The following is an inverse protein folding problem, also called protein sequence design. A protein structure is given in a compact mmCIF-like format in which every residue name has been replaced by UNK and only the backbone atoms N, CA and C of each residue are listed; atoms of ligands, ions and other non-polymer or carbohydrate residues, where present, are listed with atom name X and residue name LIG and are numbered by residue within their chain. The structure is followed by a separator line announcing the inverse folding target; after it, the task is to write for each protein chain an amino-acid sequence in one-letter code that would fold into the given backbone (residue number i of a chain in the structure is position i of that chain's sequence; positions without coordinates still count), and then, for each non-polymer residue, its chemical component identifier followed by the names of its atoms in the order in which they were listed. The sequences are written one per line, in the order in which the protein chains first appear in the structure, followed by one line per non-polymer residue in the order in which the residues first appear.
data_IF_157010796945
#
_entry.id   IF_157010796945
#
_cell.length_a   1.000
_cell.length_b   1.000
_cell.length_c   1.000
_cell.angle_alpha   90.00
_cell.angle_beta   90.00
_cell.angle_gamma   90.00
#
_symmetry.space_group_name_H-M   'P 1'
#
loop_
_entity.id
_entity.type
_entity.pdbx_description
1 polymer ?
#
# COMPACT_ATOMS: atom_id res chain seq x y z
N UNK A 1 -28.61 39.89 47.14
CA UNK A 1 -27.94 40.17 48.79
C UNK A 1 -27.23 39.14 49.47
N UNK A 2 -26.18 39.17 50.12
CA UNK A 2 -24.99 39.28 50.01
C UNK A 2 -24.06 38.09 49.98
N UNK A 3 -22.79 37.74 49.36
CA UNK A 3 -21.36 38.36 49.94
C UNK A 3 -20.49 36.83 50.85
N UNK A 4 -19.95 36.83 50.83
CA UNK A 4 -18.48 37.23 51.37
C UNK A 4 -17.54 35.43 50.59
N UNK A 5 -16.66 35.64 50.32
CA UNK A 5 -14.82 36.28 50.21
C UNK A 5 -13.94 35.51 51.68
N UNK A 6 -13.41 34.84 51.40
CA UNK A 6 -11.90 34.95 51.60
C UNK A 6 -11.11 33.42 50.97
N UNK A 7 -10.33 34.11 49.89
CA UNK A 7 -8.61 34.35 50.44
C UNK A 7 -7.68 33.91 51.32
N UNK A 8 -6.67 33.30 50.55
CA UNK A 8 -5.52 33.38 50.72
C UNK A 8 -4.67 32.95 51.84
N UNK A 9 -3.61 32.02 51.15
CA UNK A 9 -2.04 32.12 51.64
C UNK A 9 -1.44 30.88 51.43
N UNK A 10 -0.51 30.80 50.29
CA UNK A 10 1.00 30.79 50.70
C UNK A 10 2.01 30.40 51.67
N UNK A 11 3.11 29.78 51.00
CA UNK A 11 4.02 29.61 51.18
C UNK A 11 5.15 29.02 50.37
N UNK A 12 6.03 29.49 49.60
CA UNK A 12 7.71 29.80 49.33
C UNK A 12 8.32 28.35 50.14
N UNK A 13 9.08 28.05 48.77
CA UNK A 13 10.33 27.33 48.92
C UNK A 13 11.59 28.26 49.88
N UNK A 14 12.58 27.54 49.77
CA UNK A 14 13.73 27.28 49.06
C UNK A 14 14.54 26.58 49.65
N UNK A 15 15.80 25.78 48.74
CA UNK A 15 17.01 26.15 48.75
C UNK A 15 17.63 24.80 49.20
N UNK A 16 18.30 24.03 47.68
CA UNK A 16 19.74 24.97 47.45
C UNK A 16 20.96 23.56 48.12
N UNK A 17 22.22 23.28 47.59
CA UNK A 17 23.31 22.67 47.62
C UNK A 17 23.41 21.25 47.96
N UNK A 18 24.02 20.63 47.17
CA UNK A 18 25.64 20.65 46.80
C UNK A 18 26.00 19.41 45.70
N UNK A 19 26.46 19.78 45.01
CA UNK A 19 27.81 19.45 44.32
C UNK A 19 28.74 17.67 45.05
N UNK A 20 29.46 17.35 43.80
CA UNK A 20 30.21 16.97 43.48
C UNK A 20 30.70 15.63 43.12
N UNK A 21 31.05 15.40 42.07
CA UNK A 21 33.16 15.05 41.32
C UNK A 21 32.35 13.49 41.25
N UNK A 22 32.97 12.79 40.27
CA UNK A 22 34.01 12.31 39.76
C UNK A 22 33.65 11.25 38.40
N UNK A 23 33.70 11.75 37.27
CA UNK A 23 35.31 11.60 36.67
C UNK A 23 35.09 9.82 35.84
N UNK A 24 35.13 9.78 35.17
CA UNK A 24 36.37 8.91 34.04
C UNK A 24 35.44 7.95 32.82
N UNK A 25 35.75 8.07 31.75
CA UNK A 25 36.08 7.23 31.03
C UNK A 25 35.20 6.65 29.89
N UNK A 26 35.23 6.84 28.60
CA UNK A 26 35.50 6.62 27.18
C UNK A 26 34.34 5.16 27.35
N UNK A 27 33.84 5.27 26.08
CA UNK A 27 33.59 4.74 25.01
C UNK A 27 32.78 5.22 23.80
N UNK A 28 33.16 5.65 22.98
CA UNK A 28 32.29 5.86 21.54
C UNK A 28 31.01 4.74 21.14
N UNK A 29 29.99 5.61 21.61
CA UNK A 29 28.52 4.84 20.76
C UNK A 29 28.08 5.40 19.45
N UNK A 30 28.21 4.34 18.44
CA UNK A 30 27.83 5.20 17.27
C UNK A 30 26.67 4.79 17.24
N UNK A 31 26.04 5.56 16.88
CA UNK A 31 24.29 6.54 16.44
C UNK A 31 23.58 5.54 15.81
N UNK A 32 23.06 4.65 16.70
CA UNK A 32 22.16 4.11 15.88
C UNK A 32 21.11 4.39 15.08
N UNK A 33 21.51 4.47 13.69
CA UNK A 33 20.36 4.30 12.48
C UNK A 33 19.47 3.28 12.97
N UNK A 34 18.16 3.76 12.98
CA UNK A 34 17.27 2.66 12.95
C UNK A 34 17.05 1.85 11.79
N UNK A 35 17.46 0.48 12.24
CA UNK A 35 17.16 -0.29 11.24
C UNK A 35 15.72 -0.38 10.36
N UNK A 36 15.12 0.36 9.69
CA UNK A 36 13.88 0.41 8.71
C UNK A 36 13.76 -1.31 7.81
N UNK A 37 14.43 -1.74 7.78
CA UNK A 37 14.90 -2.97 7.31
C UNK A 37 14.65 -4.33 8.14
N UNK A 38 14.24 -4.98 8.33
CA UNK A 38 13.53 -6.18 9.16
C UNK A 38 15.24 -6.95 9.14
N UNK A 39 15.47 -7.22 10.05
CA UNK A 39 16.55 -8.37 10.18
C UNK A 39 16.11 -9.42 9.29
N UNK A 40 16.52 -9.98 8.44
CA UNK A 40 16.21 -10.78 7.33
C UNK A 40 17.36 -11.10 6.25
N UNK A 41 18.49 -10.30 6.47
CA UNK A 41 19.53 -10.64 5.60
C UNK A 41 20.74 -11.29 5.94
N UNK A 42 20.99 -12.45 6.05
CA UNK A 42 22.27 -13.00 6.21
C UNK A 42 22.95 -12.86 5.12
N UNK A 43 23.99 -12.17 5.13
CA UNK A 43 25.45 -11.91 4.44
C UNK A 43 25.97 -13.38 4.18
N UNK A 44 25.14 -14.25 3.97
CA UNK A 44 25.96 -15.68 3.28
C UNK A 44 26.59 -15.43 2.18
N UNK A 45 27.56 -16.16 2.24
CA UNK A 45 28.99 -16.19 1.35
C UNK A 45 28.71 -16.73 -0.02
N UNK A 46 28.60 -15.72 -0.52
CA UNK A 46 28.47 -15.86 -2.22
C UNK A 46 29.84 -16.27 -3.03
N UNK A 47 30.26 -17.50 -3.66
CA UNK A 47 30.58 -18.09 -4.35
C UNK A 47 30.96 -17.02 -5.68
N UNK A 48 32.55 -16.78 -5.80
CA UNK A 48 33.08 -15.65 -6.77
C UNK A 48 32.81 -16.24 -8.12
N UNK A 49 31.61 -15.43 -8.34
CA UNK A 49 31.94 -15.69 -10.07
C UNK A 49 32.93 -14.94 -10.97
N UNK A 50 33.59 -15.31 -12.36
CA UNK A 50 34.12 -14.66 -13.29
C UNK A 50 33.98 -13.44 -13.36
N UNK A 51 34.86 -12.62 -14.00
CA UNK A 51 35.10 -11.23 -14.63
C UNK A 51 34.09 -10.82 -15.72
N UNK A 52 33.16 -10.20 -15.06
CA UNK A 52 32.20 -9.36 -16.31
C UNK A 52 32.65 -8.33 -16.70
N UNK A 53 32.54 -7.85 -18.13
CA UNK A 53 32.89 -6.87 -19.06
C UNK A 53 33.41 -5.27 -18.02
N UNK A 54 34.48 -4.76 -17.71
CA UNK A 54 34.55 -3.31 -17.33
C UNK A 54 33.64 -1.84 -17.35
N UNK A 55 32.57 -2.48 -16.77
CA UNK A 55 31.83 -0.76 -16.92
C UNK A 55 32.80 0.25 -16.58
N UNK A 56 32.60 1.56 -17.27
CA UNK A 56 33.18 2.68 -17.25
C UNK A 56 32.92 3.10 -15.71
N UNK A 57 34.08 4.00 -15.29
CA UNK A 57 33.81 4.99 -13.97
C UNK A 57 32.80 5.69 -13.51
N UNK A 58 31.85 5.46 -12.21
CA UNK A 58 31.30 6.26 -11.52
C UNK A 58 31.52 7.83 -12.35
N UNK A 59 30.77 8.52 -12.76
CA UNK A 59 31.14 9.38 -12.85
C UNK A 59 30.79 10.48 -11.88
N UNK A 60 31.25 11.51 -11.04
CA UNK A 60 31.15 12.08 -9.63
C UNK A 60 29.42 12.56 -9.75
N UNK A 61 28.42 12.43 -10.75
CA UNK A 61 26.71 12.50 -9.99
C UNK A 61 26.13 11.24 -9.57
N UNK A 62 25.04 11.83 -9.05
CA UNK A 62 24.00 10.96 -8.56
C UNK A 62 24.15 9.49 -8.99
N UNK A 63 23.33 8.77 -8.96
CA UNK A 63 22.55 7.57 -9.35
C UNK A 63 21.09 8.33 -10.05
N UNK A 64 20.64 8.43 -11.21
CA UNK A 64 19.85 9.37 -11.69
C UNK A 64 18.11 8.04 -11.95
N UNK A 65 17.64 8.99 -10.97
CA UNK A 65 16.10 7.91 -10.63
C UNK A 65 15.06 9.09 -11.14
N UNK A 66 14.63 8.67 -12.27
CA UNK A 66 13.19 9.37 -12.90
C UNK A 66 12.23 8.98 -11.85
N UNK A 67 11.09 10.25 -11.98
CA UNK A 67 9.47 10.30 -11.30
C UNK A 67 8.55 10.63 -11.96
N UNK A 68 8.39 10.05 -12.96
CA UNK A 68 7.08 10.06 -13.92
C UNK A 68 5.84 10.25 -13.57
N UNK A 69 4.81 11.28 -13.27
CA UNK A 69 3.87 11.55 -12.65
C UNK A 69 2.91 12.41 -12.77
N UNK A 70 1.17 12.23 -13.64
CA UNK A 70 0.36 13.15 -13.97
C UNK A 70 0.49 14.62 -13.23
N UNK A 71 1.67 15.08 -13.41
CA UNK A 71 1.72 17.12 -13.16
C UNK A 71 0.68 17.91 -13.19
N UNK A 72 0.95 17.59 -14.25
CA UNK A 72 -0.46 19.05 -15.23
C UNK A 72 -2.07 17.90 -15.53
N UNK A 73 -2.43 17.13 -15.12
CA UNK A 73 -3.36 16.65 -15.10
C UNK A 73 -4.29 16.91 -14.18
N UNK A 74 -5.87 17.50 -15.16
CA UNK A 74 -6.68 17.67 -14.14
C UNK A 74 -7.19 16.94 -13.19
N UNK A 75 -7.94 17.60 -12.30
CA UNK A 75 -8.93 16.96 -11.25
C UNK A 75 -7.92 16.02 -10.17
N UNK A 76 -8.28 14.96 -9.66
CA UNK A 76 -8.12 14.15 -8.94
C UNK A 76 -6.71 13.69 -9.86
N UNK A 77 -6.70 13.59 -10.39
CA UNK A 77 -5.14 12.79 -11.02
C UNK A 77 -3.68 13.53 -10.96
N UNK A 78 -3.92 15.37 -11.11
CA UNK A 78 -2.92 16.24 -10.99
C UNK A 78 -3.09 16.40 -9.65
N UNK A 79 -3.98 16.50 -8.39
CA UNK A 79 -3.84 16.02 -7.22
C UNK A 79 -3.07 15.04 -6.30
N UNK A 80 -3.35 13.92 -7.38
CA UNK A 80 -2.48 12.72 -6.88
C UNK A 80 -0.93 12.57 -7.16
N UNK A 81 -0.94 13.32 -8.34
CA UNK A 81 0.64 13.01 -8.75
C UNK A 81 1.42 14.69 -7.97
N UNK A 82 0.82 15.24 -7.66
CA UNK A 82 1.52 16.41 -6.55
C UNK A 82 1.40 16.05 -5.51
N UNK A 83 1.11 15.09 -5.12
CA UNK A 83 1.14 14.76 -3.83
C UNK A 83 1.93 13.55 -3.49
N UNK A 84 2.18 12.51 -4.53
CA UNK A 84 2.96 11.41 -4.75
C UNK A 84 4.06 12.11 -4.58
N UNK A 85 4.65 13.44 -5.97
CA UNK A 85 6.22 13.87 -5.85
C UNK A 85 6.35 14.24 -4.49
N UNK A 86 5.64 14.89 -3.78
CA UNK A 86 5.76 15.58 -2.34
C UNK A 86 6.35 14.82 -1.30
N UNK A 87 5.77 13.07 -1.78
CA UNK A 87 6.36 11.93 -0.83
C UNK A 87 7.52 11.42 -0.94
N UNK A 88 8.07 11.80 -2.44
CA UNK A 88 9.10 11.21 -2.90
C UNK A 88 10.15 12.11 -2.30
N UNK A 89 10.13 13.30 -2.91
CA UNK A 89 10.70 14.42 -2.35
C UNK A 89 11.02 14.14 -0.43
N UNK A 90 10.13 13.98 -0.17
CA UNK A 90 10.24 13.95 1.09
C UNK A 90 10.93 12.63 1.49
N UNK A 91 10.60 11.28 1.35
CA UNK A 91 11.69 10.10 1.33
C UNK A 91 13.11 10.64 0.68
N UNK A 92 12.99 11.12 -0.13
CA UNK A 92 14.99 11.37 -0.64
C UNK A 92 15.26 12.10 0.55
N UNK A 93 14.80 13.36 1.02
CA UNK A 93 15.19 14.13 2.38
C UNK A 93 15.55 13.30 3.11
N UNK A 94 14.68 12.42 4.24
CA UNK A 94 14.55 11.61 5.22
C UNK A 94 15.90 10.65 4.90
N UNK A 95 15.55 9.98 3.32
CA UNK A 95 16.96 9.01 3.68
C UNK A 95 18.17 9.59 3.20
N UNK A 96 19.10 9.48 4.49
CA UNK A 96 20.54 10.14 4.60
C UNK A 96 21.93 9.03 3.77
N UNK A 97 22.27 9.47 2.93
CA UNK A 97 23.72 8.57 2.58
C UNK A 97 23.57 7.64 1.21
N UNK A 98 22.42 8.39 0.31
CA UNK A 98 22.18 8.11 -0.74
C UNK A 98 22.95 9.07 -2.08
N UNK A 99 23.27 8.41 -2.84
CA UNK A 99 24.03 9.33 -3.91
C UNK A 99 22.79 9.23 -4.98
N UNK A 100 21.20 9.80 -4.99
CA UNK A 100 20.64 9.53 -5.67
C UNK A 100 20.05 11.32 -5.96
N UNK A 101 20.42 11.49 -7.31
CA UNK A 101 19.29 12.33 -8.16
C UNK A 101 18.35 12.29 -8.45
N UNK A 102 16.97 12.93 -7.91
CA UNK A 102 15.55 12.67 -8.22
C UNK A 102 15.35 13.57 -9.76
N UNK A 103 15.15 13.05 -11.29
CA UNK A 103 14.54 13.67 -12.21
C UNK A 103 13.08 13.70 -11.91
N UNK A 104 12.16 14.46 -11.64
CA UNK A 104 10.92 15.06 -12.21
C UNK A 104 10.47 14.89 -13.53
N UNK A 105 9.31 14.18 -13.95
CA UNK A 105 9.12 14.17 -15.35
C UNK A 105 7.45 14.12 -15.09
N UNK A 106 6.71 15.04 -16.20
CA UNK A 106 5.25 15.21 -16.28
C UNK A 106 5.01 14.22 -17.62
N UNK A 107 4.03 13.55 -16.78
CA UNK A 107 3.37 12.37 -18.00
C UNK A 107 1.94 13.06 -18.39
N UNK A 108 1.53 13.98 -17.75
CA UNK A 108 0.20 14.54 -17.87
C UNK A 108 -1.16 13.74 -17.77
N UNK A 109 -0.97 12.28 -17.28
CA UNK A 109 -1.86 11.56 -17.02
C UNK A 109 -2.29 10.64 -18.35
N UNK A 110 -1.29 10.76 -19.40
CA UNK A 110 -1.44 10.42 -20.93
C UNK A 110 -0.49 9.14 -21.27
N UNK A 111 -0.68 8.40 -22.20
CA UNK A 111 0.15 7.39 -23.00
C UNK A 111 1.04 8.16 -23.90
N UNK A 112 0.94 9.01 -24.30
CA UNK A 112 1.50 9.46 -24.96
C UNK A 112 3.10 10.53 -24.20
N UNK A 113 2.38 11.01 -23.48
CA UNK A 113 3.31 11.82 -22.42
C UNK A 113 3.87 11.11 -21.78
N UNK A 114 3.76 9.90 -21.01
CA UNK A 114 4.41 8.73 -20.67
C UNK A 114 5.44 8.52 -21.15
N UNK A 115 5.34 8.10 -22.49
CA UNK A 115 6.18 7.85 -23.45
C UNK A 115 7.56 8.38 -23.72
N UNK A 116 7.25 10.18 -23.67
CA UNK A 116 8.26 11.32 -24.03
C UNK A 116 8.47 10.97 -22.94
N UNK A 117 8.08 11.57 -21.59
CA UNK A 117 8.75 11.56 -19.86
C UNK A 117 9.89 10.30 -19.95
N UNK A 118 9.71 8.80 -19.89
CA UNK A 118 10.30 7.86 -20.04
C UNK A 118 11.37 8.12 -21.04
N UNK A 119 11.49 8.45 -22.40
CA UNK A 119 12.32 8.64 -23.28
C UNK A 119 13.50 10.05 -22.43
N UNK A 120 12.53 10.74 -22.44
CA UNK A 120 13.76 12.08 -21.92
C UNK A 120 14.72 11.75 -20.96
N UNK A 121 13.71 10.86 -19.43
CA UNK A 121 14.40 10.58 -18.28
C UNK A 121 15.83 9.30 -18.81
N UNK A 122 15.60 8.55 -19.79
CA UNK A 122 16.49 7.29 -20.07
C UNK A 122 18.14 8.30 -20.64
N UNK A 123 17.06 9.13 -21.67
CA UNK A 123 18.23 9.48 -22.41
C UNK A 123 19.01 11.09 -21.52
N UNK A 124 18.55 11.39 -20.20
CA UNK A 124 19.18 12.36 -19.53
C UNK A 124 19.98 10.72 -18.39
N UNK A 125 19.84 9.88 -18.69
CA UNK A 125 20.63 9.06 -18.07
C UNK A 125 19.98 8.29 -16.50
N UNK A 126 18.33 8.35 -16.68
CA UNK A 126 18.02 7.67 -15.59
C UNK A 126 18.11 6.35 -15.47
N UNK A 127 18.53 5.46 -14.65
CA UNK A 127 18.68 3.98 -14.68
C UNK A 127 17.34 3.29 -13.95
N UNK A 128 16.89 3.82 -13.43
CA UNK A 128 15.00 3.63 -12.86
C UNK A 128 14.57 4.31 -12.89
N UNK A 129 12.79 4.11 -13.44
CA UNK A 129 11.63 4.83 -13.52
C UNK A 129 10.69 4.32 -12.52
N UNK A 130 10.29 5.45 -11.29
CA UNK A 130 9.30 5.46 -10.54
C UNK A 130 8.27 5.95 -10.99
N UNK A 131 7.09 5.43 -11.13
CA UNK A 131 6.04 5.87 -11.99
C UNK A 131 5.83 4.64 -13.00
N UNK A 132 4.84 5.47 -13.95
CA UNK A 132 3.56 5.94 -13.95
C UNK A 132 2.99 5.59 -12.96
N UNK A 133 1.40 6.52 -12.93
CA UNK A 133 0.40 5.74 -12.00
C UNK A 133 -0.94 5.66 -12.92
N UNK A 134 -0.94 5.53 -13.58
CA UNK A 134 -1.88 4.62 -14.87
C UNK A 134 -1.78 3.80 -15.65
N UNK A 135 -2.89 2.69 -15.97
CA UNK A 135 -2.39 1.51 -16.56
C UNK A 135 -1.99 1.79 -17.91
N UNK A 136 -2.61 2.67 -18.77
CA UNK A 136 -2.40 3.46 -20.09
C UNK A 136 -0.88 4.03 -19.90
N UNK A 137 -0.40 4.71 -19.16
CA UNK A 137 0.69 5.41 -18.92
C UNK A 137 1.91 4.43 -18.69
N UNK A 138 1.75 3.57 -17.86
CA UNK A 138 2.57 2.36 -17.51
C UNK A 138 2.77 1.48 -18.68
N UNK A 139 2.42 1.15 -19.95
CA UNK A 139 1.85 0.51 -21.15
C UNK A 139 2.79 1.11 -22.04
N UNK A 140 2.29 2.28 -22.11
CA UNK A 140 3.94 2.99 -22.63
C UNK A 140 5.13 3.38 -22.65
N UNK A 141 5.00 3.97 -20.97
CA UNK A 141 6.68 3.65 -20.90
C UNK A 141 7.50 2.50 -20.60
N UNK A 142 6.70 1.75 -19.82
CA UNK A 142 7.10 -0.27 -20.32
C UNK A 142 7.74 -0.08 -21.87
N UNK A 143 7.13 0.43 -22.74
CA UNK A 143 7.73 -0.09 -23.94
C UNK A 143 8.96 0.36 -24.53
N UNK A 144 8.96 1.56 -23.86
CA UNK A 144 10.41 2.57 -23.92
C UNK A 144 11.47 2.10 -23.11
N UNK A 145 11.58 1.84 -21.72
CA UNK A 145 11.73 1.63 -20.69
C UNK A 145 12.61 0.09 -20.93
N UNK A 146 11.68 -0.86 -21.40
CA UNK A 146 12.01 -2.05 -21.98
C UNK A 146 13.29 -2.29 -23.09
N UNK A 147 12.86 -0.96 -24.35
CA UNK A 147 14.12 -1.29 -25.29
C UNK A 147 15.36 -0.75 -24.87
N UNK A 148 14.93 0.03 -23.64
CA UNK A 148 16.72 0.68 -23.65
C UNK A 148 17.33 -0.30 -22.01
N UNK A 149 16.33 -1.26 -21.97
CA UNK A 149 17.29 -2.44 -20.76
C UNK A 149 16.80 -1.19 -19.07
N UNK A 150 15.68 -0.41 -18.99
CA UNK A 150 15.92 0.11 -17.65
C UNK A 150 14.44 -0.13 -17.15
N UNK A 151 14.70 -0.64 -16.20
CA UNK A 151 13.52 -0.74 -15.37
C UNK A 151 12.31 0.05 -14.33
N UNK A 152 11.37 -0.67 -14.53
CA UNK A 152 10.02 0.20 -13.96
C UNK A 152 9.53 0.25 -12.54
N UNK A 153 9.31 1.16 -11.73
CA UNK A 153 8.53 0.63 -10.77
C UNK A 153 7.27 1.75 -10.50
N UNK A 154 6.21 1.19 -11.13
CA UNK A 154 4.89 1.81 -11.64
C UNK A 154 3.57 1.47 -10.59
N UNK A 155 3.05 2.52 -10.25
CA UNK A 155 1.63 2.60 -8.95
C UNK A 155 0.15 2.15 -9.38
N UNK A 156 0.17 1.79 -10.84
CA UNK A 156 -0.85 1.25 -11.53
C UNK A 156 -1.76 -0.07 -10.29
N UNK A 157 -3.13 0.06 -10.29
CA UNK A 157 -3.37 -0.73 -9.41
C UNK A 157 -4.28 -1.97 -11.09
N UNK A 158 -3.87 -2.19 -12.05
CA UNK A 158 -3.93 -2.97 -13.20
C UNK A 158 -3.29 -3.40 -13.32
N UNK A 159 -3.36 -5.12 -12.99
CA UNK A 159 -2.05 -5.86 -13.00
C UNK A 159 -1.54 -6.77 -14.36
N UNK A 160 -2.78 -6.09 -15.45
CA UNK A 160 -2.28 -6.86 -16.83
C UNK A 160 -1.22 -5.93 -17.03
N UNK A 161 -0.94 -4.37 -16.85
CA UNK A 161 0.17 -4.22 -17.18
C UNK A 161 1.69 -4.63 -16.54
N UNK A 162 1.75 -5.31 -15.56
CA UNK A 162 2.31 -5.90 -15.11
C UNK A 162 3.23 -6.57 -16.06
N UNK A 163 5.02 -6.68 -15.57
CA UNK A 163 5.90 -7.65 -16.23
C UNK A 163 7.15 -7.64 -15.75
N UNK A 164 8.29 -9.12 -16.21
CA UNK A 164 9.21 -8.58 -15.81
C UNK A 164 10.07 -7.27 -16.78
N UNK A 165 10.68 -6.58 -15.60
CA UNK A 165 11.47 -5.12 -15.96
C UNK A 165 10.58 -4.20 -15.82
N UNK A 166 8.82 -4.00 -15.60
CA UNK A 166 7.31 -3.73 -14.77
C UNK A 166 7.30 -3.78 -13.82
N UNK A 167 7.58 -3.63 -12.93
CA UNK A 167 7.35 -3.93 -11.14
C UNK A 167 5.97 -3.05 -10.60
N UNK A 168 4.96 -3.86 -10.11
CA UNK A 168 3.77 -2.61 -9.56
C UNK A 168 4.06 -2.48 -7.91
N UNK A 169 4.17 -1.30 -7.73
CA UNK A 169 4.43 -1.00 -6.03
C UNK A 169 2.68 -0.42 -5.94
N UNK A 170 1.79 -1.08 -5.86
CA UNK A 170 0.08 -0.74 -5.56
C UNK A 170 -0.29 -1.38 -4.86
N UNK A 171 -1.35 -0.73 -4.17
CA UNK A 171 -2.54 -1.99 -3.88
C UNK A 171 -3.36 -2.84 -4.67
N UNK A 172 -2.99 -3.87 -4.54
CA UNK A 172 -3.36 -4.74 -5.22
C UNK A 172 -4.50 -4.97 -5.51
N UNK A 173 -5.86 -5.07 -5.41
CA UNK A 173 -7.05 -5.96 -5.16
C UNK A 173 -7.16 -7.76 -5.12
N UNK A 174 -5.79 -8.21 -5.71
CA UNK A 174 -5.66 -9.54 -5.67
C UNK A 174 -4.81 -10.11 -4.04
N UNK A 175 -4.13 -8.76 -3.71
CA UNK A 175 -3.75 -8.91 -2.63
C UNK A 175 -4.76 -9.23 -1.00
N UNK A 176 -5.82 -8.26 -0.85
CA UNK A 176 -6.67 -7.93 -0.34
C UNK A 176 -7.47 -9.23 -0.26
N UNK A 177 -8.06 -9.95 -1.57
CA UNK A 177 -8.72 -11.18 -1.45
C UNK A 177 -8.13 -12.50 -1.08
N UNK A 178 -6.69 -12.37 -1.50
CA UNK A 178 -5.76 -13.94 -0.96
C UNK A 178 -5.99 -13.54 0.67
N UNK A 179 -5.84 -12.17 1.34
CA UNK A 179 -5.60 -12.02 2.44
C UNK A 179 -6.95 -12.29 3.32
N UNK A 180 -8.05 -11.79 2.99
CA UNK A 180 -9.28 -11.93 3.75
C UNK A 180 -10.30 -13.31 3.25
N UNK A 181 -9.87 -13.78 2.21
CA UNK A 181 -10.75 -15.24 2.16
C UNK A 181 -10.10 -16.20 2.66
N UNK A 182 -8.71 -16.29 2.87
CA UNK A 182 -7.28 -16.95 3.59
C UNK A 182 -7.82 -17.00 4.92
N UNK A 183 -8.12 -15.89 5.69
CA UNK A 183 -8.26 -15.70 6.83
C UNK A 183 -9.66 -16.61 7.18
N UNK A 184 -10.43 -16.17 6.38
CA UNK A 184 -12.10 -16.31 6.69
C UNK A 184 -12.33 -17.55 6.49
N UNK A 185 -11.51 -18.77 5.99
CA UNK A 185 -11.77 -19.87 5.70
C UNK A 185 -10.22 -20.75 7.12
N UNK A 186 -9.49 -19.85 7.26
CA UNK A 186 -8.35 -20.21 8.61
C UNK A 186 -9.84 -19.87 9.92
N UNK A 187 -10.77 -19.23 9.55
CA UNK A 187 -11.87 -19.36 10.57
C UNK A 187 -12.76 -20.04 10.74
N UNK A 188 -12.85 -21.17 10.01
CA UNK A 188 -13.42 -22.17 9.67
C UNK A 188 -15.31 -21.50 8.69
N UNK A 189 -14.84 -20.27 7.91
CA UNK A 189 -16.02 -20.47 6.74
C UNK A 189 -15.64 -20.76 5.37
N UNK A 190 -16.18 -21.71 4.94
CA UNK A 190 -15.94 -22.96 4.06
C UNK A 190 -17.16 -22.98 2.99
N UNK A 191 -18.20 -21.62 3.00
CA UNK A 191 -19.28 -21.59 1.97
C UNK A 191 -19.14 -20.00 1.73
N UNK A 192 -19.22 -19.62 0.21
CA UNK A 192 -19.47 -18.22 0.80
C UNK A 192 -20.52 -17.53 -0.75
N UNK A 193 -20.87 -16.33 0.01
CA UNK A 193 -21.66 -15.72 -1.52
C UNK A 193 -21.04 -14.11 -1.68
N UNK A 194 -20.77 -13.89 -3.27
CA UNK A 194 -19.95 -12.49 -2.77
C UNK A 194 -21.30 -11.95 -4.02
N UNK A 195 -21.43 -10.74 -3.87
CA UNK A 195 -22.07 -9.33 -4.24
C UNK A 195 -21.20 -8.73 -4.79
N UNK A 196 -20.67 -8.23 -6.61
CA UNK A 196 -19.71 -7.93 -7.31
C UNK A 196 -20.09 -6.67 -8.34
N UNK A 197 -19.35 -5.50 -8.08
CA UNK A 197 -19.73 -4.55 -9.09
C UNK A 197 -19.60 -5.14 -10.45
N UNK A 198 -20.42 -4.91 -11.52
CA UNK A 198 -20.27 -5.01 -13.40
C UNK A 198 -19.26 -4.31 -13.54
N UNK A 199 -17.66 -3.86 -13.20
CA UNK A 199 -16.82 -3.35 -13.83
C UNK A 199 -15.66 -3.92 -13.85
N UNK A 200 -14.43 -3.31 -14.37
CA UNK A 200 -13.18 -3.99 -14.32
C UNK A 200 -12.54 -4.46 -13.29
N UNK A 201 -12.70 -3.58 -12.02
CA UNK A 201 -12.60 -3.86 -10.42
C UNK A 201 -13.10 -5.22 -10.18
N UNK A 202 -14.08 -4.84 -10.31
CA UNK A 202 -15.05 -6.43 -10.21
C UNK A 202 -14.43 -7.81 -10.38
N UNK A 203 -14.87 -7.42 -11.92
CA UNK A 203 -13.71 -8.59 -13.13
C UNK A 203 -12.55 -9.12 -12.15
N UNK A 204 -11.48 -8.80 -11.65
CA UNK A 204 -10.32 -8.83 -11.20
C UNK A 204 -10.27 -9.50 -9.61
N UNK A 205 -11.48 -8.42 -8.36
CA UNK A 205 -11.73 -9.44 -7.49
C UNK A 205 -12.44 -10.55 -7.56
N UNK A 206 -13.49 -10.86 -8.51
CA UNK A 206 -14.05 -12.03 -8.52
C UNK A 206 -13.34 -13.17 -8.94
N UNK A 207 -12.34 -12.66 -10.07
CA UNK A 207 -11.34 -14.17 -10.70
C UNK A 207 -10.69 -14.18 -9.63
N UNK A 208 -10.14 -13.42 -8.68
CA UNK A 208 -9.07 -13.93 -7.24
C UNK A 208 -10.05 -14.57 -6.37
N UNK A 209 -11.31 -13.86 -6.30
CA UNK A 209 -11.95 -14.67 -5.36
C UNK A 209 -12.43 -16.39 -5.45
N UNK A 210 -12.93 -16.37 -6.55
CA UNK A 210 -13.12 -17.80 -6.96
C UNK A 210 -11.92 -18.83 -7.05
N UNK A 211 -10.64 -18.14 -7.27
CA UNK A 211 -9.44 -18.74 -7.42
C UNK A 211 -8.81 -19.45 -5.73
N UNK A 212 -9.26 -17.85 -5.07
CA UNK A 212 -8.45 -18.11 -3.17
C UNK A 212 -9.12 -19.53 -3.11
N UNK A 213 -10.78 -19.14 -3.23
CA UNK A 213 -11.72 -19.65 -2.60
C UNK A 213 -11.33 -20.89 -3.05
N UNK A 214 -11.63 -21.75 -3.85
CA UNK A 214 -11.22 -23.25 -4.81
C UNK A 214 -9.26 -23.85 -4.03
N UNK A 215 -8.66 -23.02 -4.19
CA UNK A 215 -7.42 -23.38 -3.77
C UNK A 215 -7.24 -23.61 -1.92
N UNK A 216 -7.98 -22.81 -1.44
CA UNK A 216 -8.49 -23.27 0.11
C UNK A 216 -8.94 -24.05 0.48
N UNK A 217 -9.92 -25.32 -0.33
CA UNK A 217 -10.79 -25.83 0.05
C UNK A 217 -12.42 -25.35 0.52
N UNK A 218 -12.51 -24.18 0.11
CA UNK A 218 -13.56 -23.84 0.33
C UNK A 218 -14.65 -23.92 -0.80
N UNK A 219 -15.59 -23.31 -0.48
CA UNK A 219 -16.98 -23.53 -1.70
C UNK A 219 -17.83 -21.96 -2.12
N UNK A 220 -17.68 -21.75 -3.32
CA UNK A 220 -18.77 -20.69 -3.99
C UNK A 220 -20.01 -21.26 -4.26
N UNK A 221 -21.02 -20.58 -3.62
CA UNK A 221 -22.38 -20.86 -3.16
C UNK A 221 -23.16 -20.04 -4.49
N UNK A 222 -22.56 -19.01 -4.73
CA UNK A 222 -23.21 -17.88 -5.62
C UNK A 222 -22.15 -16.74 -5.97
N UNK A 223 -22.32 -16.11 -6.91
CA UNK A 223 -21.78 -14.55 -7.38
C UNK A 223 -22.83 -14.07 -7.27
N UNK A 224 -23.22 -13.03 -7.32
CA UNK A 224 -24.54 -11.89 -7.82
C UNK A 224 -23.64 -10.98 -8.32
N UNK A 225 -24.12 -10.03 -9.68
CA UNK A 225 -23.42 -8.90 -10.43
C UNK A 225 -24.51 -7.58 -9.77
N UNK A 226 -23.99 -6.49 -9.76
CA UNK A 226 -24.90 -5.54 -9.83
C UNK A 226 -24.16 -4.83 -10.71
N UNK A 227 -24.81 -3.71 -11.23
CA UNK A 227 -24.74 -2.53 -11.70
C UNK A 227 -24.09 -1.15 -11.05
N UNK A 228 -23.38 -0.41 -11.56
CA UNK A 228 -23.06 0.96 -10.91
C UNK A 228 -23.94 1.89 -10.71
N UNK A 229 -25.04 1.72 -11.34
CA UNK A 229 -26.79 2.23 -10.94
C UNK A 229 -27.25 1.87 -10.43
N UNK A 230 -26.81 0.36 -9.59
CA UNK A 230 -27.54 -0.55 -8.77
C UNK A 230 -28.88 -0.37 -8.75
N UNK A 231 -29.47 0.09 -10.58
CA UNK A 231 -31.23 -0.49 -10.79
C UNK A 231 -31.29 -1.74 -10.73
N UNK A 232 -30.66 -2.63 -10.61
CA UNK A 232 -31.16 -4.39 -9.84
C UNK A 232 -31.14 -4.63 -8.77
N UNK A 233 -30.59 -4.23 -7.19
CA UNK A 233 -30.21 -4.70 -6.67
C UNK A 233 -31.50 -5.58 -5.54
N UNK A 234 -32.52 -5.27 -6.06
CA UNK A 234 -33.77 -6.18 -5.52
C UNK A 234 -33.79 -7.35 -6.24
N UNK A 235 -33.41 -7.32 -7.33
CA UNK A 235 -33.16 -8.65 -8.01
C UNK A 235 -32.11 -9.70 -7.35
N UNK A 236 -31.56 -9.25 -7.23
CA UNK A 236 -29.53 -9.35 -6.92
C UNK A 236 -29.89 -10.48 -5.24
N UNK A 237 -30.94 -9.45 -4.55
CA UNK A 237 -30.94 -9.64 -3.36
C UNK A 237 -32.24 -11.19 -3.17
N UNK A 238 -33.17 -11.22 -4.08
CA UNK A 238 -33.81 -12.25 -3.99
C UNK A 238 -32.72 -13.42 -4.43
N UNK A 239 -31.90 -13.31 -4.55
CA UNK A 239 -31.09 -14.80 -5.46
C UNK A 239 -29.60 -15.09 -3.73
N UNK A 240 -29.99 -13.82 -3.80
CA UNK A 240 -28.93 -13.96 -2.19
C UNK A 240 -29.73 -14.73 -1.01
N UNK A 241 -31.65 -14.44 -0.72
CA UNK A 241 -31.96 -14.74 -0.19
C UNK A 241 -32.46 -16.29 -0.34
N UNK A 242 -32.43 -16.82 -1.15
CA UNK A 242 -32.40 -18.36 -1.42
C UNK A 242 -31.41 -19.10 -1.22
N UNK A 243 -30.30 -18.58 -1.24
CA UNK A 243 -28.63 -19.34 -0.65
C UNK A 243 -27.84 -18.92 0.59
N UNK A 244 -29.00 -17.67 1.26
CA UNK A 244 -28.49 -17.73 2.38
C UNK A 244 -28.04 -18.48 3.70
N UNK A 245 -29.36 -19.41 3.56
CA UNK A 245 -28.97 -20.70 4.66
C UNK A 245 -27.51 -21.15 4.30
N UNK A 246 -27.27 -21.46 3.34
CA UNK A 246 -26.08 -22.23 2.83
C UNK A 246 -24.52 -21.36 2.61
N UNK A 247 -24.51 -20.04 3.03
CA UNK A 247 -23.43 -19.40 3.28
C UNK A 247 -22.89 -19.18 4.71
N UNK A 248 -21.64 -19.24 4.77
CA UNK A 248 -21.32 -18.76 6.07
C UNK A 248 -20.24 -17.20 6.00
N UNK A 249 -20.37 -16.84 4.72
CA UNK A 249 -19.94 -15.57 4.27
C UNK A 249 -20.14 -15.02 3.29
N UNK A 250 -20.02 -13.48 3.48
CA UNK A 250 -20.77 -12.84 2.27
C UNK A 250 -19.85 -11.71 1.88
N UNK A 251 -19.19 -11.81 0.79
CA UNK A 251 -17.74 -10.88 0.05
C UNK A 251 -18.52 -9.59 -0.72
N UNK A 252 -18.09 -8.67 -0.33
CA UNK A 252 -18.61 -7.26 -0.80
C UNK A 252 -17.30 -6.55 -0.92
N UNK A 253 -16.59 -6.55 -2.16
CA UNK A 253 -15.87 -6.17 -2.65
C UNK A 253 -16.06 -4.75 -3.24
N UNK A 254 -16.37 -3.85 -2.45
CA UNK A 254 -16.93 -2.45 -2.88
C UNK A 254 -16.55 -1.03 -2.41
N UNK A 255 -16.66 0.21 -2.17
CA UNK A 255 -16.72 1.28 -1.46
C UNK A 255 -18.12 1.63 -0.69
N UNK A 256 -17.32 2.32 0.14
CA UNK A 256 -18.72 2.80 1.01
C UNK A 256 -20.38 2.44 0.25
N UNK A 257 -20.52 3.77 0.06
CA UNK A 257 -21.42 3.66 -1.11
C UNK A 257 -21.99 2.49 -1.55
N UNK A 258 -21.54 1.95 -2.52
CA UNK A 258 -21.68 0.32 -3.11
C UNK A 258 -22.14 -0.16 -2.11
N UNK A 259 -21.20 -0.30 -0.73
CA UNK A 259 -22.12 -1.41 0.42
C UNK A 259 -23.16 -1.54 1.37
N UNK A 260 -22.90 -0.36 1.80
CA UNK A 260 -24.23 0.41 2.25
C UNK A 260 -25.60 0.65 1.74
N UNK A 261 -26.27 0.59 0.41
CA UNK A 261 -26.88 0.09 -0.33
C UNK A 261 -27.32 -1.25 -1.00
N UNK A 262 -25.96 -2.10 -1.00
CA UNK A 262 -26.20 -3.54 -0.88
C UNK A 262 -26.87 -3.98 0.84
N UNK A 263 -26.07 -3.55 1.52
CA UNK A 263 -26.73 -3.89 2.81
C UNK A 263 -28.25 -3.24 3.73
N UNK A 264 -28.59 -2.09 3.34
CA UNK A 264 -30.19 -1.56 3.11
C UNK A 264 -30.96 -2.82 2.13
N UNK A 265 -30.51 -2.61 0.97
CA UNK A 265 -31.38 -3.40 0.17
C UNK A 265 -31.88 -4.79 0.13
N UNK A 266 -30.44 -5.69 1.19
CA UNK A 266 -30.62 -7.02 1.59
C UNK A 266 -31.46 -6.74 2.89
N UNK A 267 -31.22 -6.19 4.05
CA UNK A 267 -32.47 -6.02 5.05
C UNK A 267 -33.73 -5.86 4.89
N UNK A 268 -33.94 -5.22 3.18
CA UNK A 268 -35.57 -4.29 3.03
C UNK A 268 -35.78 -5.55 2.37
N UNK A 269 -35.20 -6.52 1.74
CA UNK A 269 -35.34 -7.67 1.36
C UNK A 269 -35.56 -8.93 2.08
N UNK A 270 -35.93 -8.75 3.20
CA UNK A 270 -35.91 -9.94 4.67
C UNK A 270 -34.31 -10.35 5.12
N UNK A 271 -33.12 -10.27 4.10
CA UNK A 271 -31.99 -11.00 4.70
C UNK A 271 -31.58 -10.26 5.54
N UNK A 272 -30.74 -10.68 6.52
CA UNK A 272 -30.45 -10.20 7.93
C UNK A 272 -29.09 -9.75 7.43
N UNK A 273 -28.15 -9.16 6.99
CA UNK A 273 -26.71 -9.14 6.76
C UNK A 273 -25.92 -9.61 8.19
N UNK A 274 -26.41 -9.84 9.02
CA UNK A 274 -25.67 -9.96 10.66
C UNK A 274 -25.60 -11.72 10.31
N UNK A 275 -26.47 -12.87 9.61
CA UNK A 275 -26.43 -14.15 9.36
C UNK A 275 -24.91 -14.97 8.74
N UNK A 276 -24.40 -13.68 8.32
CA UNK A 276 -22.68 -13.94 7.49
C UNK A 276 -22.07 -13.33 8.26
N UNK A 277 -20.86 -13.89 7.95
CA UNK A 277 -19.60 -13.06 8.16
C UNK A 277 -19.55 -11.93 7.13
N UNK A 278 -20.20 -10.83 7.01
CA UNK A 278 -19.79 -10.13 5.68
C UNK A 278 -18.03 -9.37 6.01
N UNK A 279 -17.50 -9.88 4.51
CA UNK A 279 -16.02 -9.49 4.37
C UNK A 279 -16.01 -8.63 3.18
N UNK A 280 -15.06 -7.59 3.20
CA UNK A 280 -14.84 -6.67 2.58
C UNK A 280 -12.88 -6.51 2.20
N UNK A 281 -12.79 -5.65 1.10
CA UNK A 281 -10.95 -5.30 0.82
C UNK A 281 -10.79 -3.94 1.47
N UNK A 282 -9.60 -3.72 0.80
CA UNK A 282 -9.32 -2.50 1.80
C UNK A 282 -9.72 -0.96 1.29
N UNK A 283 -10.77 -1.62 0.56
CA UNK A 283 -12.04 0.13 0.03
C UNK A 283 -12.51 0.06 1.37
N UNK A 284 -12.07 -0.39 2.45
CA UNK A 284 -13.44 -0.02 3.60
C UNK A 284 -12.36 0.63 4.68
N UNK A 285 -11.15 0.45 4.66
CA UNK A 285 -10.25 0.80 5.71
C UNK A 285 -10.06 2.45 6.05
N UNK A 286 -10.60 3.35 5.22
CA UNK A 286 -10.46 4.61 5.35
C UNK A 286 -12.26 5.42 6.14
N UNK A 287 -12.66 5.02 5.63
CA UNK A 287 -14.00 5.47 5.21
C UNK A 287 -15.11 5.00 6.35
N UNK A 288 -14.95 6.45 7.02
CA UNK A 288 -16.19 6.42 8.35
C UNK A 288 -17.62 5.61 8.42
N UNK A 289 -17.73 6.17 7.03
CA UNK A 289 -19.50 5.06 6.73
C UNK A 289 -19.33 3.93 6.61
N UNK A 290 -18.20 3.10 6.09
CA UNK A 290 -18.04 2.06 6.45
C UNK A 290 -17.95 1.68 8.45
N UNK A 291 -16.88 2.03 8.94
CA UNK A 291 -16.39 1.84 10.00
C UNK A 291 -17.11 2.52 11.37
N UNK A 292 -18.27 3.12 11.04
CA UNK A 292 -19.42 3.24 11.69
C UNK A 292 -20.81 2.58 11.64
N UNK A 293 -20.68 2.14 10.50
CA UNK A 293 -22.14 1.53 10.38
C UNK A 293 -22.57 0.00 11.23
N UNK A 294 -23.94 0.21 11.96
CA UNK A 294 -23.71 -0.57 12.95
C UNK A 294 -24.12 -2.20 12.28
N UNK A 295 -24.52 -2.16 10.76
CA UNK A 295 -24.51 -3.57 9.62
C UNK A 295 -23.50 -4.29 9.31
N UNK A 296 -22.55 -3.28 9.65
CA UNK A 296 -21.02 -3.84 9.59
C UNK A 296 -20.18 -4.35 10.99
N UNK A 297 -21.10 -4.40 12.10
CA UNK A 297 -20.61 -4.46 13.42
C UNK A 297 -20.23 -6.06 13.09
N UNK A 298 -18.88 -6.10 13.65
CA UNK A 298 -18.09 -7.85 13.13
C UNK A 298 -17.67 -8.11 12.18
N UNK A 299 -18.30 -7.34 10.74
CA UNK A 299 -17.63 -7.81 9.30
C UNK A 299 -15.80 -7.43 9.73
N UNK A 300 -15.08 -8.24 8.55
CA UNK A 300 -13.84 -8.49 7.97
C UNK A 300 -13.31 -7.68 7.05
N UNK A 301 -12.61 -6.91 7.20
CA UNK A 301 -11.87 -6.30 5.73
C UNK A 301 -10.30 -6.67 6.14
N UNK A 302 -9.37 -7.36 4.80
CA UNK A 302 -8.15 -7.04 4.76
C UNK A 302 -7.49 -5.69 3.99
N UNK A 303 -6.66 -5.11 5.14
CA UNK A 303 -6.15 -3.88 4.63
C UNK A 303 -4.21 -3.71 4.94
N UNK A 304 -3.94 -2.59 5.00
CA UNK A 304 -2.44 -2.19 5.65
C UNK A 304 -3.00 -1.56 7.32
N UNK A 305 -1.92 -1.93 8.11
CA UNK A 305 -2.19 -1.70 9.34
C UNK A 305 -2.06 -0.22 9.63
N UNK A 306 -3.34 0.40 10.23
CA UNK A 306 -2.74 2.22 9.78
C UNK A 306 -2.30 3.29 10.34
N UNK A 307 -1.66 2.12 11.45
CA UNK A 307 -0.54 3.29 12.44
C UNK A 307 0.79 3.56 11.42
N UNK A 308 1.08 3.09 9.76
CA UNK A 308 1.90 3.60 9.51
C UNK A 308 1.78 4.68 8.25
N UNK A 309 0.42 4.47 8.29
CA UNK A 309 0.01 5.74 7.35
C UNK A 309 -0.27 6.76 8.23
N UNK A 310 -0.84 6.50 9.13
CA UNK A 310 -1.14 7.85 10.22
C UNK A 310 0.35 8.61 10.34
N UNK A 311 1.58 8.15 10.66
CA UNK A 311 2.83 8.49 11.26
C UNK A 311 3.19 9.28 9.88
N UNK A 312 3.02 8.75 8.74
CA UNK A 312 3.45 9.07 7.63
C UNK A 312 2.53 11.04 7.20
N UNK A 313 1.42 10.54 7.54
CA UNK A 313 0.39 11.64 6.92
C UNK A 313 0.78 12.92 7.95
N UNK A 314 0.95 12.16 9.23
CA UNK A 314 1.43 13.58 10.30
C UNK A 314 2.60 14.36 10.20
N UNK A 315 4.03 13.20 9.21
CA UNK A 315 4.98 14.35 9.09
C UNK A 315 4.40 14.52 7.48
N UNK A 316 3.87 14.41 6.63
CA UNK A 316 3.67 15.01 5.62
C UNK A 316 3.10 16.29 6.04
N UNK A 317 1.83 15.89 6.42
CA UNK A 317 1.30 17.35 6.82
C UNK A 317 2.06 18.30 7.72
N UNK A 318 2.95 18.11 8.58
CA UNK A 318 3.86 18.87 9.13
C UNK A 318 4.65 19.78 8.02
N UNK A 319 5.34 19.17 7.03
CA UNK A 319 6.14 19.33 5.80
C UNK A 319 5.12 20.57 5.09
N UNK A 320 4.17 19.61 4.38
CA UNK A 320 3.42 20.67 3.26
C UNK A 320 2.14 20.86 3.80
N UNK A 321 1.90 21.37 4.63
CA UNK A 321 0.65 21.60 5.03
C UNK A 321 -0.65 21.56 4.60
N UNK A 322 -1.18 20.14 4.30
CA UNK A 322 -2.25 19.50 3.43
C UNK A 322 -1.72 18.33 3.85
N UNK A 323 -3.23 17.48 3.62
CA UNK A 323 -3.15 16.08 3.61
C UNK A 323 -2.65 15.24 2.58
N UNK A 324 -1.70 13.80 3.21
CA UNK A 324 -0.92 13.14 1.88
C UNK A 324 -2.96 12.48 1.17
N UNK A 325 -2.74 12.36 -0.34
CA UNK A 325 -3.48 11.44 -0.86
C UNK A 325 -3.39 9.77 -0.43
N UNK A 326 -4.41 9.17 -0.80
CA UNK A 326 -3.49 7.75 0.02
C UNK A 326 -2.32 6.99 -0.75
N UNK A 327 -2.68 6.83 -1.99
CA UNK A 327 -1.52 6.67 -2.97
C UNK A 327 0.24 7.59 -2.93
N UNK A 328 0.52 8.58 -2.12
CA UNK A 328 1.26 9.05 -1.95
C UNK A 328 2.28 8.29 -0.93
N UNK A 329 1.99 7.17 -0.21
CA UNK A 329 3.05 6.25 0.30
C UNK A 329 3.49 5.56 -0.20
N UNK A 330 3.02 5.41 -1.43
CA UNK A 330 3.52 3.93 -2.87
C UNK A 330 4.89 4.76 -3.46
N UNK A 331 4.67 6.30 -4.09
CA UNK A 331 5.80 7.08 -4.03
C UNK A 331 7.01 7.33 -2.89
N UNK A 332 6.40 7.68 -1.96
CA UNK A 332 7.88 7.46 -0.60
C UNK A 332 8.47 6.21 -0.82
N UNK A 333 7.68 4.89 -0.26
CA UNK A 333 8.34 3.71 -0.09
C UNK A 333 9.03 3.18 -1.68
N UNK A 334 8.98 3.20 -2.56
CA UNK A 334 9.33 3.28 -4.16
C UNK A 334 10.79 3.86 -4.05
N UNK A 335 10.92 5.44 -3.71
CA UNK A 335 12.23 5.92 -3.77
C UNK A 335 12.85 5.42 -2.20
N UNK A 336 12.37 5.82 -0.85
CA UNK A 336 13.06 4.87 -0.17
C UNK A 336 13.70 3.38 -0.19
N UNK A 337 12.70 2.56 -1.01
CA UNK A 337 13.68 1.12 -1.78
C UNK A 337 14.87 1.76 -2.60
N UNK A 338 14.19 2.47 -3.81
CA UNK A 338 15.24 2.85 -4.72
C UNK A 338 17.05 3.60 -4.05
N UNK A 339 16.74 4.45 -2.73
CA UNK A 339 17.55 4.96 -2.12
C UNK A 339 18.48 3.58 -1.44
N UNK A 340 17.79 2.70 -0.76
CA UNK A 340 18.87 1.52 -0.10
C UNK A 340 19.35 1.06 -1.00
N UNK A 341 18.43 0.42 -2.48
CA UNK A 341 19.57 -0.27 -3.34
C UNK A 341 20.46 0.61 -3.64
N UNK A 342 20.56 1.50 -3.82
CA UNK A 342 21.96 2.24 -4.35
C UNK A 342 23.18 2.09 -3.36
N UNK A 343 22.66 2.36 -2.32
CA UNK A 343 23.15 2.11 -0.85
C UNK A 343 24.12 0.98 -0.62
N UNK A 344 23.19 0.03 -0.83
CA UNK A 344 23.53 -1.44 -0.61
C UNK A 344 23.96 -2.21 -1.59
N UNK A 345 23.42 -2.60 -2.68
CA UNK A 345 23.50 -3.29 -4.00
C UNK A 345 24.66 -3.03 -5.07
N UNK A 346 25.37 -1.90 -4.39
CA UNK A 346 26.56 -1.50 -5.77
C UNK A 346 26.01 -1.46 -7.45
N UNK A 347 26.37 -2.26 -8.45
CA UNK A 347 26.20 -2.35 -9.71
C UNK A 347 24.90 -2.90 -10.13
N UNK A 348 24.66 -3.80 -9.16
CA UNK A 348 23.53 -4.84 -9.37
C UNK A 348 21.68 -3.91 -8.35
N UNK A 349 22.07 -2.85 -8.33
CA UNK A 349 20.96 -2.39 -7.35
C UNK A 349 19.63 -2.13 -8.21
N UNK A 350 19.76 -2.57 -9.30
CA UNK A 350 18.51 -2.69 -9.92
C UNK A 350 18.07 -4.06 -11.20
N UNK A 351 19.07 -4.84 -10.57
CA UNK A 351 18.91 -6.50 -10.93
C UNK A 351 17.43 -6.41 -11.01
N UNK A 352 16.73 -7.79 -11.71
CA UNK A 352 15.46 -8.08 -11.94
C UNK A 352 15.76 -8.94 -10.40
N UNK A 353 16.58 -10.20 -10.22
CA UNK A 353 16.67 -10.60 -9.12
C UNK A 353 16.59 -9.90 -7.58
N UNK A 354 17.72 -8.86 -7.66
CA UNK A 354 17.43 -7.59 -6.40
C UNK A 354 16.16 -7.51 -6.03
N UNK A 355 15.18 -6.73 -7.22
CA UNK A 355 14.36 -6.41 -7.00
C UNK A 355 12.94 -7.55 -6.56
N UNK A 356 12.92 -8.47 -7.50
CA UNK A 356 12.29 -9.57 -7.26
C UNK A 356 12.50 -10.20 -5.57
N UNK A 357 13.58 -9.75 -4.35
CA UNK A 357 13.75 -10.48 -3.76
C UNK A 357 12.88 -10.80 -2.61
N UNK A 358 13.18 -12.19 -2.57
CA UNK A 358 12.23 -13.18 -1.92
C UNK A 358 11.65 -12.88 -0.37
N UNK A 359 12.58 -12.05 0.34
CA UNK A 359 12.31 -11.67 1.22
C UNK A 359 11.56 -10.49 1.42
N UNK A 360 11.46 -9.95 -0.03
CA UNK A 360 10.36 -8.51 0.09
C UNK A 360 11.07 -7.08 0.98
N UNK A 361 10.71 -6.00 0.81
CA UNK A 361 10.60 -4.92 1.29
C UNK A 361 10.31 -4.31 2.15
N UNK A 362 10.36 -3.81 3.20
CA UNK A 362 9.73 -2.76 4.17
C UNK A 362 9.46 -1.58 3.96
N UNK A 363 7.91 -1.41 3.80
CA UNK A 363 7.45 0.51 3.60
C UNK A 363 6.18 0.78 4.84
N UNK A 364 5.93 1.91 4.48
CA UNK A 364 5.07 2.24 5.18
C UNK A 364 3.66 1.51 5.55
N UNK A 365 3.21 0.82 4.30
CA UNK A 365 1.83 0.18 4.69
C UNK A 365 2.56 -1.50 4.64
N UNK A 366 3.67 -1.59 5.58
CA UNK A 366 3.83 -2.94 5.63
C UNK A 366 4.88 -3.29 4.99
N UNK A 367 5.06 -4.64 5.16
CA UNK A 367 6.06 -5.55 4.16
C UNK A 367 5.23 -5.67 2.74
N UNK A 368 6.30 -6.19 1.54
CA UNK A 368 5.87 -6.12 0.00
C UNK A 368 7.05 -6.19 -0.72
N UNK A 369 6.50 -7.39 -1.84
CA UNK A 369 7.46 -8.08 -2.40
C UNK A 369 7.28 -7.84 -3.69
N UNK A 370 7.90 -7.65 -4.94
CA UNK A 370 7.90 -7.78 -6.83
C UNK A 370 8.05 -9.39 -6.76
N UNK A 371 7.00 -9.50 -7.83
CA UNK A 371 6.93 -11.23 -7.94
C UNK A 371 7.84 -11.19 -10.02
N UNK A 372 8.36 -11.94 -10.28
CA UNK A 372 8.64 -12.10 -11.33
C UNK A 372 8.12 -12.06 -12.67
N UNK A 373 6.71 -12.16 -12.22
CA UNK A 373 5.45 -11.44 -13.49
C UNK A 373 5.23 -10.32 -13.28
N UNK A 374 6.26 -9.05 -12.60
CA UNK A 374 5.85 -7.73 -12.13
C UNK A 374 5.21 -7.34 -11.00
N UNK A 375 4.26 -8.28 -10.97
CA UNK A 375 3.06 -8.02 -9.86
C UNK A 375 3.59 -7.82 -8.42
N UNK A 376 2.94 -7.49 -7.47
CA UNK A 376 3.56 -7.81 -5.80
C UNK A 376 2.54 -8.35 -5.07
N UNK A 377 2.75 -8.52 -4.01
CA UNK A 377 2.69 -9.40 -2.54
C UNK A 377 2.97 -8.07 -1.80
N UNK A 378 1.66 -7.90 -1.14
CA UNK A 378 1.66 -7.12 0.28
C UNK A 378 1.37 -7.86 1.72
N UNK A 379 1.70 -7.67 2.81
CA UNK A 379 1.99 -8.05 3.82
C UNK A 379 0.58 -7.92 4.54
N UNK A 380 -1.03 -7.56 4.65
CA UNK A 380 -1.63 -7.29 4.66
C UNK A 380 -2.02 -7.58 6.13
N UNK A 381 -2.69 -6.71 7.38
CA UNK A 381 -3.41 -7.15 8.43
C UNK A 381 -4.90 -7.93 8.12
N UNK A 382 -6.00 -8.45 8.55
CA UNK A 382 -6.93 -8.43 8.71
C UNK A 382 -7.93 -7.75 10.14
N UNK A 383 -8.80 -6.71 9.71
CA UNK A 383 -9.62 -5.53 10.35
C UNK A 383 -10.91 -6.09 10.85
N UNK A 384 -11.19 -5.84 11.63
CA UNK A 384 -12.67 -5.85 12.42
C UNK A 384 -13.23 -5.16 12.47
N UNK A 385 -14.17 -4.79 11.83
CA UNK A 385 -15.51 -3.61 12.06
C UNK A 385 -15.72 -3.15 13.59
N UNK A 386 -16.09 -2.39 14.51
CA UNK A 386 -16.94 -2.81 15.58
C UNK A 386 -17.54 -1.47 15.91
N UNK A 387 -18.21 -0.80 16.72
CA UNK A 387 -18.82 0.05 16.88
C UNK A 387 -17.69 1.46 17.58
N UNK A 388 -16.42 0.94 18.01
CA UNK A 388 -15.46 2.51 18.37
C UNK A 388 -14.81 2.29 17.13
N UNK A 389 -14.49 1.67 15.52
CA UNK A 389 -14.12 1.68 14.17
C UNK A 389 -13.07 0.37 14.37
N UNK A 390 -12.15 0.08 13.67
CA UNK A 390 -11.41 -1.08 13.12
C UNK A 390 -10.41 -1.55 14.00
N UNK A 391 -10.37 -2.85 14.31
CA UNK A 391 -9.68 -3.38 15.41
C UNK A 391 -9.16 -4.39 14.39
N UNK A 392 -7.55 -4.36 14.86
CA UNK A 392 -6.73 -5.28 14.08
C UNK A 392 -7.11 -6.56 14.79
N UNK A 393 -7.50 -7.94 14.04
CA UNK A 393 -7.57 -9.65 14.47
C UNK A 393 -7.00 -10.28 14.02
N UNK A 394 -6.09 -9.69 12.67
CA UNK A 394 -4.96 -10.51 12.66
C UNK A 394 -3.97 -9.60 11.82
N UNK A 395 -2.90 -9.77 12.63
CA UNK A 395 -1.74 -8.87 12.30
C UNK A 395 -0.93 -9.07 11.16
N UNK A 396 0.11 -7.99 10.46
CA UNK A 396 0.16 -7.81 9.11
C UNK A 396 1.45 -8.64 9.15
N UNK A 397 1.98 -9.96 8.68
CA UNK A 397 3.28 -10.62 8.44
C UNK A 397 4.39 -9.19 8.22
N UNK A 398 5.63 -9.69 9.68
CA UNK A 398 6.60 -8.65 9.38
C UNK A 398 7.25 -9.42 8.42
N UNK A 399 7.57 -10.59 7.57
CA UNK A 399 8.40 -10.78 6.02
C UNK A 399 7.80 -11.64 5.66
N UNK A 400 8.00 -12.29 4.97
CA UNK A 400 7.52 -12.94 4.05
C UNK A 400 8.54 -14.36 4.05
N UNK A 401 7.87 -15.15 4.62
CA UNK A 401 8.79 -17.10 4.92
C UNK A 401 8.88 -17.02 3.51
N UNK A 402 9.51 -17.57 2.92
CA UNK A 402 10.33 -18.12 1.79
C UNK A 402 9.16 -19.78 1.63
#
# INVERSE_FOLDING_TARGET
MPCQRLAARLARAPWWRTAALALAALLAGCGGASNMFGSGLPLGDVPAAAPAAVAAPPGNGGVKVALVLPLSAGGNAGIAGQSMRNAAEMALAEFSGANIELVTKDDSGTAPGAARAATQAIDEGAEIIIGPLFAHSVTSAKQVARSRGVPLIAFSTDSNVASSGAYLLSFLPESDVDRIVTYAISQGKKSFVALVPSNAYGSVVEGEFKQVVARRGGRVVTVEHYAEDRSKLGEMVKQVAQEAGRADALFIPDGAEGVIDILQALANGGVNPRQFTVLGTGLWGDDPRILSNPLLDGAWFAAPEPTGYRNFADRYRARYQQDPVRQATLAYDAVTLVAALVKTQGQRRFAADTLTNPSGFTGIDGVFRFRNDGSNQRGLAVMKVTSSGALVVAPAPRSFSG
#
